data_IF_731422012479
#
_entry.id   IF_731422012479
#
_cell.length_a   1.000
_cell.length_b   1.000
_cell.length_c   1.000
_cell.angle_alpha   90.00
_cell.angle_beta   90.00
_cell.angle_gamma   90.00
#
_symmetry.space_group_name_H-M   'P 1'
#
loop_
_entity.id
_entity.type
_entity.pdbx_description
1 polymer ?
#
# COMPACT_ATOMS: atom_id res chain seq x y z
N UNK A 1 -6.67 -14.28 67.65
CA UNK A 1 -7.75 -13.66 66.75
C UNK A 1 -6.09 -12.73 66.40
N UNK A 2 -5.95 -13.13 64.95
CA UNK A 2 -4.39 -12.46 64.78
C UNK A 2 -5.45 -11.64 63.02
N UNK A 3 -5.39 -10.69 63.11
CA UNK A 3 -5.81 -10.00 61.57
C UNK A 3 -4.65 -10.10 60.58
N UNK A 4 -4.24 -10.51 59.53
CA UNK A 4 -3.32 -10.37 58.72
C UNK A 4 -4.13 -9.51 57.79
N UNK A 5 -3.14 -8.06 57.74
CA UNK A 5 -3.50 -6.90 56.39
C UNK A 5 -2.69 -7.44 55.05
N UNK A 6 -3.38 -7.60 54.46
CA UNK A 6 -3.15 -7.63 52.48
C UNK A 6 -2.93 -6.30 52.56
N UNK A 7 -1.91 -6.04 52.55
CA UNK A 7 -1.07 -4.80 51.63
C UNK A 7 -1.33 -5.24 50.54
N UNK A 8 -1.67 -4.32 49.35
CA UNK A 8 -1.89 -4.41 47.46
C UNK A 8 -0.77 -3.37 47.19
N UNK A 9 0.08 -4.60 46.91
CA UNK A 9 1.40 -3.77 45.76
C UNK A 9 0.74 -3.31 44.84
N UNK A 10 0.65 -1.56 44.78
CA UNK A 10 0.19 -0.54 44.11
C UNK A 10 1.39 -0.90 42.70
N UNK A 11 0.59 -0.96 41.89
CA UNK A 11 1.36 -0.34 40.46
C UNK A 11 2.24 0.84 40.50
N UNK A 12 3.61 0.22 39.89
CA UNK A 12 4.61 1.59 40.13
C UNK A 12 4.27 2.35 39.00
N UNK A 13 3.34 2.40 38.16
CA UNK A 13 3.20 3.44 37.73
C UNK A 13 2.01 4.19 37.44
N UNK A 14 2.22 5.49 37.75
CA UNK A 14 1.35 7.01 37.51
C UNK A 14 0.48 7.05 36.53
N UNK A 15 -0.46 6.76 36.18
CA UNK A 15 -1.31 7.50 34.85
C UNK A 15 -0.50 8.48 34.63
N UNK A 16 -0.52 9.46 35.25
CA UNK A 16 0.10 10.69 34.56
C UNK A 16 1.59 10.16 33.82
N UNK A 17 2.13 9.22 34.14
CA UNK A 17 3.52 8.93 33.58
C UNK A 17 3.17 7.89 32.17
N UNK A 18 2.50 7.46 32.07
CA UNK A 18 1.65 7.11 30.94
C UNK A 18 1.50 7.98 30.10
N UNK A 19 0.57 8.77 30.54
CA UNK A 19 -0.20 9.90 29.83
C UNK A 19 0.92 10.72 28.98
N UNK A 20 2.49 11.01 29.65
CA UNK A 20 3.40 11.54 29.15
C UNK A 20 4.19 11.07 28.29
N UNK A 21 3.87 9.90 28.26
CA UNK A 21 4.65 8.96 27.22
C UNK A 21 4.31 9.53 25.57
N UNK A 22 5.85 9.64 24.62
CA UNK A 22 5.31 10.26 23.35
C UNK A 22 4.68 9.06 22.48
N UNK A 23 3.42 8.91 22.44
CA UNK A 23 2.90 7.64 21.69
C UNK A 23 2.75 8.11 20.10
N UNK A 24 2.94 9.20 20.17
CA UNK A 24 2.84 9.73 18.40
C UNK A 24 4.11 9.30 17.54
N UNK A 25 5.15 9.59 17.99
CA UNK A 25 6.21 8.83 17.42
C UNK A 25 6.19 7.47 17.37
N UNK A 26 6.00 6.53 18.62
CA UNK A 26 6.83 5.20 18.86
C UNK A 26 5.33 4.60 18.07
N UNK A 27 4.43 5.27 17.40
CA UNK A 27 3.72 3.90 16.36
C UNK A 27 4.21 4.23 15.05
N UNK A 28 5.01 5.42 14.49
CA UNK A 28 5.36 5.26 13.89
C UNK A 28 6.70 4.44 13.46
N UNK A 29 7.61 4.30 14.50
CA UNK A 29 8.53 3.91 14.67
C UNK A 29 8.23 2.38 14.28
N UNK A 30 7.28 2.40 14.79
CA UNK A 30 6.69 0.27 15.13
C UNK A 30 6.11 -0.11 14.34
N UNK A 31 5.64 0.95 12.82
CA UNK A 31 5.70 0.51 11.86
C UNK A 31 6.92 0.85 10.42
N UNK A 32 7.21 1.29 10.63
CA UNK A 32 8.64 1.58 10.04
C UNK A 32 9.71 -0.06 10.19
N UNK A 33 9.20 -0.35 11.82
CA UNK A 33 10.50 -0.91 12.10
C UNK A 33 9.51 -2.86 11.67
N UNK A 34 8.17 -2.89 11.54
CA UNK A 34 8.05 -4.26 10.70
C UNK A 34 7.66 -3.65 8.75
N UNK A 35 7.76 -2.80 8.20
CA UNK A 35 8.49 -2.43 6.83
C UNK A 35 10.19 -2.66 6.32
N UNK A 36 10.57 -2.32 7.67
CA UNK A 36 11.85 -2.49 7.28
C UNK A 36 12.45 -3.96 8.19
N UNK A 37 12.00 -4.51 8.44
CA UNK A 37 12.25 -5.86 8.70
C UNK A 37 12.47 -6.46 7.73
N UNK A 38 14.09 -7.60 7.52
CA UNK A 38 13.84 -8.74 6.59
C UNK A 38 13.22 -9.31 6.71
N UNK A 39 12.74 -10.26 5.85
CA UNK A 39 12.15 -10.95 5.98
C UNK A 39 13.35 -12.34 6.10
N UNK A 40 13.61 -13.24 7.29
CA UNK A 40 14.24 -14.12 7.19
C UNK A 40 14.64 -14.96 6.26
N UNK A 41 15.39 -15.17 5.68
CA UNK A 41 15.73 -16.16 4.30
C UNK A 41 16.30 -17.29 5.04
N UNK A 42 14.81 -17.87 4.65
CA UNK A 42 15.10 -19.56 5.15
C UNK A 42 16.27 -20.23 4.59
N UNK A 43 17.50 -20.18 5.24
CA UNK A 43 18.61 -21.05 4.29
C UNK A 43 18.29 -22.39 4.56
N UNK A 44 18.22 -23.54 3.17
CA UNK A 44 17.81 -24.38 3.47
C UNK A 44 18.99 -25.29 4.05
N UNK A 45 18.42 -26.13 5.16
CA UNK A 45 19.58 -26.88 5.95
C UNK A 45 20.49 -27.92 5.38
N UNK A 46 21.66 -27.43 4.46
CA UNK A 46 22.42 -28.04 4.20
C UNK A 46 23.62 -28.77 4.87
N UNK A 47 22.87 -29.61 5.82
CA UNK A 47 23.70 -30.34 7.10
C UNK A 47 22.98 -31.48 7.56
N UNK A 48 23.15 -32.79 6.78
CA UNK A 48 22.62 -33.95 7.62
C UNK A 48 23.07 -34.90 6.50
N UNK A 49 24.34 -35.26 6.08
CA UNK A 49 24.88 -36.36 5.58
C UNK A 49 25.21 -37.20 6.91
N UNK A 50 24.57 -37.56 7.66
CA UNK A 50 24.74 -39.08 8.31
C UNK A 50 24.03 -39.94 7.85
N UNK A 51 24.09 -40.71 7.58
CA UNK A 51 23.55 -41.89 7.23
C UNK A 51 22.95 -42.64 8.47
N UNK A 52 22.00 -43.05 9.02
CA UNK A 52 21.54 -44.06 10.06
C UNK A 52 20.09 -44.59 9.25
N UNK A 53 19.71 -46.21 9.07
CA UNK A 53 18.34 -46.29 8.80
C UNK A 53 17.35 -46.74 9.47
N UNK A 54 16.20 -45.81 9.62
CA UNK A 54 15.29 -45.70 10.73
C UNK A 54 13.97 -46.69 9.26
N UNK A 55 13.02 -46.95 10.19
CA UNK A 55 12.17 -48.75 10.05
C UNK A 55 11.29 -47.37 9.62
N UNK A 56 10.58 -48.32 7.76
CA UNK A 56 9.16 -48.67 7.35
C UNK A 56 7.99 -48.52 8.47
N UNK A 57 7.12 -47.60 8.21
CA UNK A 57 5.21 -47.74 8.10
C UNK A 57 5.00 -46.77 6.71
N UNK A 58 4.51 -47.28 6.00
CA UNK A 58 3.39 -46.70 5.09
C UNK A 58 2.47 -45.70 5.36
N UNK A 59 1.88 -44.98 4.85
CA UNK A 59 2.19 -44.17 3.24
C UNK A 59 1.30 -43.42 3.18
N UNK A 60 0.81 -42.50 2.39
CA UNK A 60 0.47 -41.60 1.10
C UNK A 60 1.11 -40.37 0.99
N UNK A 61 0.92 -40.33 -0.70
CA UNK A 61 2.11 -39.57 -1.24
C UNK A 61 0.96 -38.12 -1.47
N UNK A 62 0.94 -36.88 -1.09
CA UNK A 62 1.07 -36.04 -2.48
C UNK A 62 2.58 -35.53 -2.39
N UNK A 63 2.98 -35.18 -3.34
CA UNK A 63 3.77 -34.01 -3.82
C UNK A 63 2.60 -32.73 -3.98
N UNK A 64 3.03 -31.50 -3.94
CA UNK A 64 4.63 -30.90 -3.98
C UNK A 64 4.24 -30.04 -4.95
N UNK A 65 4.24 -28.17 -4.88
CA UNK A 65 4.42 -26.98 -5.94
C UNK A 65 4.96 -26.19 -4.81
N UNK A 66 6.00 -26.03 -4.49
CA UNK A 66 6.66 -24.74 -3.39
C UNK A 66 6.45 -23.95 -5.11
N UNK A 67 5.67 -22.79 -4.79
CA UNK A 67 5.37 -21.37 -5.60
C UNK A 67 6.45 -20.63 -4.29
N UNK A 68 7.07 -19.94 -4.89
CA UNK A 68 7.73 -19.29 -4.15
C UNK A 68 7.26 -17.43 -4.50
N UNK A 69 5.75 -17.39 -3.69
CA UNK A 69 5.06 -16.40 -3.43
C UNK A 69 6.30 -15.13 -3.16
N UNK A 70 6.65 -13.92 -3.61
CA UNK A 70 7.56 -13.03 -3.11
C UNK A 70 6.04 -11.71 -2.76
N UNK A 71 5.65 -12.43 -1.29
CA UNK A 71 5.10 -11.37 -0.55
C UNK A 71 5.78 -10.10 -0.28
N UNK A 72 5.46 -9.50 -1.21
CA UNK A 72 5.73 -7.80 -1.14
C UNK A 72 4.60 -7.26 0.11
N UNK A 73 5.12 -7.19 1.12
CA UNK A 73 4.65 -6.76 2.34
C UNK A 73 4.63 -5.41 2.51
N UNK A 74 3.11 -4.73 1.42
CA UNK A 74 2.90 -2.77 1.26
C UNK A 74 1.71 -3.09 2.61
N UNK A 75 2.46 -2.33 3.32
CA UNK A 75 2.13 -1.92 4.85
C UNK A 75 1.41 -0.80 4.13
N UNK A 76 0.35 -0.43 3.73
CA UNK A 76 -0.77 1.28 3.90
C UNK A 76 -0.85 1.69 5.33
N UNK A 77 -0.13 2.93 5.82
CA UNK A 77 -0.66 3.68 6.11
C UNK A 77 -1.98 4.24 6.31
N UNK A 78 -2.69 3.79 6.95
CA UNK A 78 -4.59 4.08 6.64
C UNK A 78 -4.67 5.48 7.38
N UNK A 79 -3.51 6.51 7.61
CA UNK A 79 -3.89 7.64 8.17
C UNK A 79 -4.13 8.76 7.41
N UNK A 80 -3.80 8.75 6.40
CA UNK A 80 -3.67 10.19 5.65
C UNK A 80 -5.01 10.15 4.67
N UNK A 81 -6.02 9.44 5.12
CA UNK A 81 -7.29 9.84 5.04
C UNK A 81 -8.22 10.53 5.58
N UNK A 82 -7.47 11.52 6.54
CA UNK A 82 -8.18 12.62 7.64
C UNK A 82 -7.89 13.70 7.22
N UNK A 83 -8.59 14.34 6.16
CA UNK A 83 -8.59 16.17 5.94
C UNK A 83 -9.29 16.79 6.75
N UNK A 84 -8.74 17.04 8.32
CA UNK A 84 -9.42 18.48 8.62
C UNK A 84 -8.15 19.03 9.75
N UNK A 85 -8.02 20.29 9.07
CA UNK A 85 -6.88 21.00 9.33
C UNK A 85 -8.02 22.59 10.28
N UNK A 86 -7.87 22.07 11.85
CA UNK A 86 -8.94 23.21 12.79
C UNK A 86 -7.89 24.57 13.05
N UNK A 87 -6.85 24.82 11.98
CA UNK A 87 -6.56 25.88 12.44
C UNK A 87 -6.45 27.11 11.54
N UNK A 88 -7.43 27.54 10.79
CA UNK A 88 -8.02 28.72 9.93
C UNK A 88 -8.89 29.64 10.48
N UNK A 89 -8.41 30.61 11.44
CA UNK A 89 -9.21 31.89 12.10
C UNK A 89 -9.74 32.42 10.63
N UNK A 90 -11.04 33.21 10.85
CA UNK A 90 -11.70 33.69 9.91
C UNK A 90 -11.32 34.75 9.17
N UNK A 91 -11.16 35.16 8.26
CA UNK A 91 -10.34 36.48 7.60
C UNK A 91 -11.15 36.89 6.84
N UNK A 92 -11.40 37.92 7.64
CA UNK A 92 -12.86 39.26 7.03
C UNK A 92 -12.82 39.53 5.87
N UNK A 93 -13.80 39.95 5.49
CA UNK A 93 -14.40 41.06 4.11
C UNK A 93 -13.70 42.26 3.98
N UNK A 94 -12.56 42.21 2.51
CA UNK A 94 -12.63 43.40 2.11
C UNK A 94 -12.62 43.73 0.56
N UNK A 95 -13.30 44.05 0.27
CA UNK A 95 -13.33 45.37 -0.60
C UNK A 95 -12.72 45.40 -2.06
N UNK A 96 -12.82 45.26 -3.12
CA UNK A 96 -13.03 45.41 -4.62
C UNK A 96 -11.84 46.84 -4.56
N UNK A 97 -10.77 46.40 -5.63
CA UNK A 97 -10.69 47.19 -6.84
C UNK A 97 -9.84 46.58 -7.79
N UNK A 98 -10.65 46.88 -9.28
CA UNK A 98 -10.36 46.68 -10.74
C UNK A 98 -8.82 47.47 -11.07
N UNK A 99 -7.94 46.92 -11.86
CA UNK A 99 -7.76 47.86 -13.21
C UNK A 99 -7.82 47.06 -14.42
N UNK A 100 -7.97 48.18 -15.26
CA UNK A 100 -8.41 48.03 -16.93
C UNK A 100 -7.24 47.51 -17.88
N UNK A 101 -7.43 47.08 -19.04
CA UNK A 101 -6.58 46.39 -19.95
C UNK A 101 -5.60 47.11 -20.67
N UNK A 102 -4.47 46.42 -21.10
CA UNK A 102 -3.67 47.35 -22.54
C UNK A 102 -2.59 46.46 -22.66
N UNK A 103 -1.65 46.24 -24.12
CA UNK A 103 -2.31 46.00 -24.91
C UNK A 103 -1.50 44.88 -25.87
N UNK A 104 -1.96 44.72 -26.67
CA UNK A 104 -1.53 43.36 -27.75
C UNK A 104 0.10 44.15 -28.13
N UNK A 105 0.94 43.12 -28.23
CA UNK A 105 1.99 43.32 -29.38
C UNK A 105 2.27 41.22 -29.83
N UNK A 106 2.64 42.09 -31.08
CA UNK A 106 2.41 41.20 -32.32
C UNK A 106 3.98 40.55 -32.47
N UNK A 107 4.48 39.29 -33.59
CA UNK A 107 5.44 38.93 -34.07
C UNK A 107 6.52 38.23 -33.54
N UNK A 108 6.46 36.82 -33.85
CA UNK A 108 7.92 36.08 -33.67
C UNK A 108 7.84 34.30 -33.89
N UNK A 109 7.19 34.17 -35.40
CA UNK A 109 7.53 32.67 -35.78
C UNK A 109 8.98 32.24 -36.02
N UNK A 110 9.30 31.58 -35.14
CA UNK A 110 10.45 30.15 -35.55
C UNK A 110 9.96 29.07 -35.71
N UNK A 111 10.26 28.24 -36.40
CA UNK A 111 10.28 27.01 -37.18
C UNK A 111 11.51 26.26 -36.64
N UNK A 112 11.49 25.14 -35.65
CA UNK A 112 12.63 23.98 -35.38
C UNK A 112 12.21 23.10 -34.22
N UNK A 113 12.12 22.23 -34.76
CA UNK A 113 11.71 21.11 -34.44
C UNK A 113 12.71 20.68 -33.50
N UNK A 114 13.41 19.75 -32.79
CA UNK A 114 13.73 18.32 -31.96
C UNK A 114 14.18 18.82 -30.14
N UNK A 115 12.89 18.40 -30.05
CA UNK A 115 12.76 18.12 -28.24
C UNK A 115 11.48 18.23 -28.08
N UNK A 116 10.54 17.49 -28.46
CA UNK A 116 9.46 17.81 -27.68
C UNK A 116 9.43 17.15 -26.02
N UNK A 117 9.42 18.09 -25.36
CA UNK A 117 9.39 18.35 -24.07
C UNK A 117 8.07 18.14 -23.22
N UNK A 118 7.89 16.73 -23.05
CA UNK A 118 6.57 16.68 -22.25
C UNK A 118 6.12 17.70 -21.00
N UNK A 119 5.72 18.70 -20.72
CA UNK A 119 5.62 19.17 -19.35
C UNK A 119 4.10 20.12 -19.62
N UNK A 120 3.54 19.82 -20.23
CA UNK A 120 1.87 20.48 -20.19
C UNK A 120 1.19 19.88 -18.67
N UNK A 121 1.44 20.73 -17.41
CA UNK A 121 0.92 20.53 -16.12
C UNK A 121 -0.94 20.18 -16.42
N UNK A 122 -1.94 19.54 -16.41
CA UNK A 122 -3.29 19.43 -16.33
C UNK A 122 -3.57 20.41 -15.35
N UNK A 123 -5.10 20.98 -15.52
CA UNK A 123 -4.95 22.24 -14.97
C UNK A 123 -5.69 22.34 -13.50
N UNK A 124 -5.98 21.09 -12.98
CA UNK A 124 -6.43 20.93 -11.82
C UNK A 124 -5.62 20.98 -10.23
N UNK A 125 -4.26 20.69 -10.82
CA UNK A 125 -3.45 20.66 -9.68
C UNK A 125 -3.23 18.88 -9.14
N UNK A 126 -3.46 18.54 -9.62
CA UNK A 126 -3.31 16.91 -9.94
C UNK A 126 -1.88 16.88 -9.91
N UNK A 127 -0.59 16.24 -9.28
CA UNK A 127 0.74 15.86 -8.98
C UNK A 127 0.86 14.80 -10.90
N UNK A 128 0.20 15.75 -11.85
CA UNK A 128 0.17 15.25 -12.96
C UNK A 128 1.24 14.76 -14.16
N UNK A 129 2.70 15.34 -13.53
CA UNK A 129 3.88 14.73 -14.33
C UNK A 129 4.49 13.66 -13.89
N UNK A 130 4.51 13.41 -12.23
CA UNK A 130 5.85 12.03 -11.96
C UNK A 130 5.56 11.06 -11.64
N UNK A 131 3.80 10.86 -11.67
CA UNK A 131 3.18 9.53 -10.94
C UNK A 131 3.48 8.37 -12.42
N UNK A 132 3.64 8.91 -12.81
CA UNK A 132 3.60 7.53 -14.43
C UNK A 132 5.27 7.76 -14.89
N UNK A 133 6.22 6.86 -14.07
CA UNK A 133 6.93 6.38 -14.49
C UNK A 133 7.11 4.85 -15.00
N UNK A 134 7.54 4.39 -16.32
CA UNK A 134 7.86 3.53 -16.78
C UNK A 134 9.59 2.60 -17.28
N UNK A 135 9.30 1.43 -16.68
CA UNK A 135 10.79 0.99 -17.48
C UNK A 135 10.78 1.00 -18.99
N UNK A 136 11.42 1.33 -19.91
CA UNK A 136 11.64 0.99 -21.14
C UNK A 136 12.63 0.27 -21.31
N UNK A 137 12.53 -1.01 -21.14
CA UNK A 137 13.74 -2.14 -20.87
C UNK A 137 12.47 -3.65 -21.52
N UNK A 138 12.75 -3.91 -22.54
CA UNK A 138 12.08 -5.14 -23.37
C UNK A 138 12.15 -6.31 -22.47
N UNK A 139 10.81 -7.40 -21.81
CA UNK A 139 10.63 -8.36 -21.08
C UNK A 139 10.85 -8.23 -19.63
N UNK A 140 10.62 -6.98 -19.73
CA UNK A 140 9.97 -6.54 -17.94
C UNK A 140 8.10 -5.91 -18.20
N UNK A 141 7.77 -7.06 -16.96
CA UNK A 141 6.36 -6.38 -17.16
C UNK A 141 5.71 -5.87 -15.74
N UNK A 142 4.49 -5.16 -15.84
CA UNK A 142 3.98 -4.41 -14.39
C UNK A 142 3.49 -5.85 -13.60
N UNK A 143 3.87 -6.22 -12.54
CA UNK A 143 3.40 -7.05 -11.80
C UNK A 143 2.60 -6.74 -10.36
N UNK A 144 2.56 -5.66 -10.12
CA UNK A 144 1.92 -4.80 -9.18
C UNK A 144 1.41 -3.17 -9.47
N UNK A 145 0.21 -2.92 -9.08
CA UNK A 145 0.36 -1.59 -9.21
C UNK A 145 -0.56 -1.16 -8.32
N UNK A 146 -0.71 0.39 -7.16
CA UNK A 146 -1.27 0.85 -6.79
C UNK A 146 -1.30 2.35 -6.33
N UNK A 147 -1.70 2.63 -6.90
CA UNK A 147 -2.07 4.53 -6.90
C UNK A 147 -3.05 5.24 -6.08
N UNK A 148 -2.67 5.81 -5.09
CA UNK A 148 -3.53 6.35 -4.42
C UNK A 148 -3.22 7.83 -3.46
N UNK A 149 -4.06 9.03 -4.30
CA UNK A 149 -3.69 10.27 -3.34
C UNK A 149 -2.73 10.56 -3.65
N UNK A 150 -1.88 10.51 -4.32
CA UNK A 150 -0.30 11.37 -5.20
C UNK A 150 0.51 10.44 -3.90
N UNK A 151 0.46 9.19 -3.51
CA UNK A 151 1.28 7.86 -3.40
C UNK A 151 0.99 6.89 -4.23
N UNK A 152 1.74 6.37 -4.47
CA UNK A 152 2.26 5.17 -5.13
C UNK A 152 2.96 4.17 -4.86
N UNK A 153 2.75 3.08 -5.49
CA UNK A 153 3.60 1.76 -6.11
C UNK A 153 3.64 1.26 -6.88
N UNK A 154 4.67 0.80 -8.02
CA UNK A 154 4.45 0.09 -8.98
C UNK A 154 5.58 -0.90 -8.77
N UNK A 155 5.54 -2.07 -9.29
CA UNK A 155 6.29 -3.26 -9.50
C UNK A 155 6.64 -3.83 -10.70
N UNK A 156 8.01 -3.68 -11.15
CA UNK A 156 8.02 -4.36 -12.57
C UNK A 156 9.05 -5.80 -12.40
N UNK A 157 8.79 -6.87 -13.10
CA UNK A 157 9.35 -7.86 -12.90
C UNK A 157 10.21 -8.18 -14.48
N UNK A 158 11.32 -9.34 -14.28
CA UNK A 158 11.60 -9.91 -15.27
C UNK A 158 12.32 -11.37 -14.73
N UNK A 159 11.44 -12.12 -14.87
CA UNK A 159 11.79 -13.62 -13.89
C UNK A 159 12.39 -13.52 -12.46
N UNK A 160 13.49 -13.56 -11.89
CA UNK A 160 14.03 -13.08 -10.78
C UNK A 160 14.37 -12.11 -10.38
N UNK A 161 14.55 -10.98 -11.71
CA UNK A 161 14.87 -9.61 -11.16
C UNK A 161 13.43 -8.87 -10.87
N UNK A 162 13.53 -7.68 -9.93
CA UNK A 162 12.31 -7.03 -9.68
C UNK A 162 13.06 -5.20 -9.36
N UNK A 163 12.28 -4.77 -10.15
CA UNK A 163 12.49 -2.95 -9.73
C UNK A 163 11.18 -2.56 -9.16
N UNK A 164 10.81 -1.83 -7.74
CA UNK A 164 9.89 -1.31 -7.31
C UNK A 164 10.04 0.34 -7.38
N UNK A 165 8.90 1.15 -7.81
CA UNK A 165 9.01 2.63 -8.11
C UNK A 165 7.94 2.99 -6.83
N UNK A 166 8.23 3.67 -5.88
CA UNK A 166 7.05 4.54 -5.27
C UNK A 166 7.26 5.62 -5.35
N UNK A 167 6.30 6.74 -5.32
CA UNK A 167 6.06 7.89 -5.33
C UNK A 167 5.32 8.68 -3.69
N UNK A 168 6.08 9.80 -3.20
CA UNK A 168 5.97 10.06 -2.12
C UNK A 168 5.91 11.54 -2.15
N UNK A 169 4.75 11.87 -1.52
CA UNK A 169 5.17 13.59 -1.45
C UNK A 169 6.69 14.01 -0.90
N UNK A 170 6.66 15.28 -1.17
CA UNK A 170 7.93 15.98 -1.52
C UNK A 170 8.09 16.01 0.22
N UNK A 171 7.04 16.28 0.72
CA UNK A 171 7.16 16.97 2.29
C UNK A 171 7.45 15.29 3.46
N UNK A 172 7.57 14.37 2.75
CA UNK A 172 8.32 12.85 3.37
C UNK A 172 9.95 12.71 2.92
N UNK A 173 10.55 13.34 2.01
CA UNK A 173 11.68 13.26 1.82
C UNK A 173 12.52 12.81 2.73
N UNK A 174 12.95 13.99 3.31
CA UNK A 174 13.75 14.13 4.84
C UNK A 174 13.96 13.20 5.96
N UNK A 175 12.25 12.65 5.91
CA UNK A 175 12.10 11.59 6.70
C UNK A 175 12.90 10.91 6.11
N UNK A 176 11.89 9.70 5.10
CA UNK A 176 13.03 8.81 4.34
C UNK A 176 14.12 8.82 3.69
N UNK A 177 15.11 9.88 3.71
CA UNK A 177 16.33 9.90 3.80
C UNK A 177 17.00 9.89 4.77
N UNK A 178 16.61 10.80 5.64
CA UNK A 178 17.17 10.71 7.38
C UNK A 178 17.06 8.75 7.50
N UNK A 179 16.44 8.40 6.89
CA UNK A 179 15.88 6.98 7.52
C UNK A 179 16.83 5.59 6.61
N UNK A 180 17.05 6.00 5.59
CA UNK A 180 18.24 5.84 4.74
C UNK A 180 19.57 5.94 4.61
N UNK A 181 19.83 6.92 5.63
CA UNK A 181 21.26 7.42 5.88
C UNK A 181 21.55 7.08 7.05
N UNK A 182 21.01 6.85 7.86
CA UNK A 182 20.83 6.00 8.94
C UNK A 182 22.39 4.68 9.49
N UNK A 183 23.11 5.34 9.99
CA UNK A 183 24.19 4.32 10.20
C UNK A 183 23.91 3.18 10.94
N UNK A 184 22.58 3.15 11.97
CA UNK A 184 22.10 2.37 12.40
C UNK A 184 21.46 1.43 11.89
N UNK A 185 20.76 1.67 10.86
CA UNK A 185 20.06 0.78 9.66
C UNK A 185 21.12 -0.20 9.06
N UNK A 186 22.19 0.00 8.92
CA UNK A 186 23.00 -0.87 8.42
C UNK A 186 23.23 -0.84 6.67
N UNK A 187 22.47 -0.15 6.33
CA UNK A 187 22.77 0.19 4.97
C UNK A 187 24.22 0.88 4.16
N UNK A 188 24.62 0.63 2.96
CA UNK A 188 25.67 1.41 2.63
C UNK A 188 25.61 2.45 1.87
N UNK A 189 25.53 3.83 2.26
CA UNK A 189 25.38 5.01 1.17
C UNK A 189 26.47 4.57 -0.14
N UNK A 190 25.76 4.16 -1.26
CA UNK A 190 27.01 4.21 -2.72
C UNK A 190 27.22 5.26 -3.21
N UNK A 191 27.14 6.54 -3.12
CA UNK A 191 26.92 8.04 -3.43
C UNK A 191 25.98 8.68 -4.20
N UNK A 192 26.23 9.74 -4.84
CA UNK A 192 25.42 10.64 -6.11
C UNK A 192 25.32 9.16 -7.59
N UNK A 193 23.98 9.49 -7.94
CA UNK A 193 23.75 8.72 -9.33
C UNK A 193 22.68 9.92 -9.95
N UNK A 194 22.11 9.42 -11.00
CA UNK A 194 21.01 9.96 -11.66
C UNK A 194 20.25 9.33 -11.57
N UNK A 195 18.87 9.49 -11.66
CA UNK A 195 17.27 9.12 -12.09
C UNK A 195 16.68 9.95 -12.48
N UNK A 196 15.56 9.53 -13.60
CA UNK A 196 15.09 10.46 -14.81
C UNK A 196 15.61 11.69 -15.04
N UNK A 197 16.84 11.85 -15.05
CA UNK A 197 17.89 13.13 -15.76
C UNK A 197 17.78 13.96 -14.41
N UNK A 198 18.29 13.25 -13.06
CA UNK A 198 17.66 14.44 -11.93
C UNK A 198 19.20 13.65 -10.76
N UNK A 199 19.70 14.46 -10.01
CA UNK A 199 19.88 14.11 -8.93
C UNK A 199 19.33 13.01 -7.99
N UNK A 200 20.36 11.97 -8.04
CA UNK A 200 19.61 11.19 -6.74
C UNK A 200 20.87 10.15 -5.59
N UNK A 201 20.16 9.86 -4.80
CA UNK A 201 21.52 8.95 -3.38
C UNK A 201 21.12 7.35 -3.55
N UNK A 202 22.22 6.95 -3.62
CA UNK A 202 21.71 5.25 -3.59
C UNK A 202 22.05 4.43 -2.19
N UNK A 203 21.88 3.23 -1.78
CA UNK A 203 22.14 3.09 -0.89
C UNK A 203 21.62 1.26 -1.19
N UNK A 204 23.04 0.64 -0.36
CA UNK A 204 22.36 -1.01 -0.52
C UNK A 204 21.95 -1.14 0.41
N UNK A 205 21.01 -2.49 0.50
CA UNK A 205 20.58 -3.11 1.38
C UNK A 205 21.48 -4.70 1.80
N UNK A 206 21.94 -5.22 0.51
CA UNK A 206 22.71 -6.08 0.60
C UNK A 206 23.56 -6.15 -0.84
N UNK A 207 24.02 -7.44 -1.19
CA UNK A 207 24.61 -8.21 -2.43
C UNK A 207 23.08 -8.25 -3.59
N UNK A 208 23.10 -7.05 -4.24
CA UNK A 208 21.69 -6.91 -5.37
C UNK A 208 21.26 -6.47 -4.91
N UNK A 209 20.65 -5.89 -3.67
CA UNK A 209 19.33 -4.95 -3.54
C UNK A 209 19.85 -3.80 -3.62
N UNK A 210 19.27 -2.88 -3.64
CA UNK A 210 19.50 -1.31 -4.02
C UNK A 210 18.65 -0.51 -3.94
N UNK A 211 18.37 0.77 -3.40
CA UNK A 211 17.62 1.69 -3.15
C UNK A 211 17.96 3.12 -4.05
N UNK A 212 17.40 3.95 -4.54
CA UNK A 212 17.56 5.18 -4.89
C UNK A 212 16.66 6.02 -4.85
N UNK A 213 16.42 7.52 -4.13
CA UNK A 213 15.87 8.31 -3.85
C UNK A 213 16.38 9.81 -4.93
N UNK A 214 15.66 9.74 -5.66
CA UNK A 214 16.14 11.16 -6.44
C UNK A 214 14.97 12.37 -5.87
N UNK A 215 16.17 13.60 -5.56
CA UNK A 215 15.64 15.03 -4.81
C UNK A 215 14.65 15.16 -5.44
N UNK A 216 13.16 15.79 -4.57
CA UNK A 216 12.30 16.44 -4.60
C UNK A 216 11.97 16.87 -5.80
N UNK A 217 10.65 17.19 -6.65
CA UNK A 217 10.44 18.27 -7.75
C UNK A 217 9.09 17.85 -7.70
N UNK A 218 8.45 19.26 -8.43
CA UNK A 218 7.13 19.68 -8.23
C UNK A 218 6.27 18.93 -6.96
N UNK A 219 6.40 18.92 -5.85
CA UNK A 219 5.75 18.49 -4.87
C UNK A 219 5.68 16.92 -4.71
N UNK A 220 6.52 16.16 -5.36
CA UNK A 220 6.74 14.54 -4.94
C UNK A 220 8.69 14.58 -5.44
N UNK A 221 8.39 13.32 -5.05
CA UNK A 221 9.86 12.42 -5.22
C UNK A 221 9.14 10.87 -5.31
N UNK A 222 10.22 10.25 -5.81
CA UNK A 222 10.46 9.26 -7.06
C UNK A 222 11.45 8.41 -6.05
N UNK A 223 11.66 7.24 -5.63
CA UNK A 223 12.31 6.12 -5.10
C UNK A 223 12.15 4.69 -6.10
N UNK A 224 12.96 4.54 -6.35
CA UNK A 224 13.28 3.08 -6.88
C UNK A 224 14.24 2.18 -6.03
N UNK A 225 13.85 0.91 -5.84
CA UNK A 225 14.63 -0.32 -4.81
C UNK A 225 14.37 -1.41 -6.16
N UNK A 226 15.09 -2.27 -6.11
CA UNK A 226 15.06 -3.49 -6.60
C UNK A 226 16.12 -4.16 -6.64
N UNK A 227 15.81 -5.73 -6.59
CA UNK A 227 16.88 -6.84 -7.07
C UNK A 227 17.06 -7.01 -8.31
N UNK A 228 18.11 -6.08 -8.86
CA UNK A 228 18.08 -6.29 -10.35
C UNK A 228 19.89 -6.57 -10.73
N UNK A 229 20.53 -7.61 -9.91
CA UNK A 229 21.84 -7.63 -10.48
C UNK A 229 22.53 -7.53 -9.80
N UNK A 230 23.73 -6.76 -10.28
CA UNK A 230 24.66 -6.11 -9.56
C UNK A 230 24.62 -4.79 -10.03
N UNK A 231 25.21 -3.82 -8.69
CA UNK A 231 25.25 -2.12 -8.68
C UNK A 231 25.17 -1.85 -9.87
N UNK A 232 26.08 -2.16 -10.84
CA UNK A 232 26.30 -1.51 -12.47
C UNK A 232 24.40 -2.23 -13.45
N UNK A 233 23.91 -3.40 -13.42
CA UNK A 233 22.96 -4.10 -13.89
C UNK A 233 21.70 -2.77 -13.30
N UNK A 234 21.79 -2.90 -11.88
CA UNK A 234 20.68 -1.74 -11.06
C UNK A 234 20.60 -0.58 -11.66
N UNK A 235 22.02 0.24 -11.69
CA UNK A 235 22.47 1.62 -12.33
C UNK A 235 21.75 1.63 -13.28
N UNK A 236 22.22 0.64 -14.51
CA UNK A 236 21.82 0.86 -15.86
C UNK A 236 20.02 0.76 -16.00
N UNK A 237 19.05 0.26 -14.85
CA UNK A 237 18.02 -0.21 -15.28
C UNK A 237 17.41 1.65 -14.87
N UNK A 238 17.87 2.40 -13.94
CA UNK A 238 17.82 3.76 -13.64
C UNK A 238 17.65 4.47 -14.52
N UNK A 239 18.61 4.14 -15.49
CA UNK A 239 18.55 5.28 -17.03
C UNK A 239 18.10 4.91 -17.75
N UNK A 240 16.93 3.51 -17.66
CA UNK A 240 15.96 2.94 -18.76
C UNK A 240 14.59 3.69 -18.24
N UNK A 241 14.90 4.08 -16.79
CA UNK A 241 13.05 4.79 -16.43
C UNK A 241 12.86 6.08 -17.36
N UNK A 242 11.65 6.10 -17.85
CA UNK A 242 11.57 7.26 -18.50
C UNK A 242 9.50 7.89 -18.14
N UNK A 243 9.85 8.78 -17.57
CA UNK A 243 7.71 9.58 -17.61
C UNK A 243 7.15 9.11 -18.57
N UNK A 244 5.89 8.99 -18.91
CA UNK A 244 5.33 8.56 -19.99
C UNK A 244 3.43 9.77 -19.62
N UNK A 245 3.09 9.75 -20.49
CA UNK A 245 1.38 10.12 -20.13
C UNK A 245 0.49 8.87 -19.76
N UNK A 246 -0.48 9.45 -19.62
CA UNK A 246 -1.80 8.70 -18.88
C UNK A 246 -2.07 7.25 -20.10
N UNK A 247 -2.12 7.94 -20.82
CA UNK A 247 -2.70 6.84 -21.96
C UNK A 247 -1.67 5.67 -21.88
N UNK A 248 -0.13 6.21 -21.96
CA UNK A 248 0.86 5.41 -22.66
C UNK A 248 1.09 4.15 -21.00
N UNK A 249 0.76 4.79 -19.68
CA UNK A 249 1.15 4.55 -18.77
C UNK A 249 0.13 3.22 -18.40
N UNK A 250 -1.34 3.94 -18.28
CA UNK A 250 -2.28 2.27 -18.52
C UNK A 250 -2.50 1.69 -19.46
N UNK A 251 -2.05 1.88 -21.11
CA UNK A 251 -1.42 0.75 -22.10
C UNK A 251 0.16 0.05 -22.23
N UNK A 252 0.34 0.32 -20.98
CA UNK A 252 1.21 -0.58 -19.92
C UNK A 252 0.97 -2.04 -18.51
N UNK A 253 -0.32 -1.43 -18.09
CA UNK A 253 -0.51 -1.99 -17.24
C UNK A 253 -1.09 -3.37 -17.91
N UNK A 254 -0.30 -4.68 -17.62
CA UNK A 254 -1.12 -5.21 -17.78
C UNK A 254 -1.24 -6.74 -16.70
N UNK A 255 -1.52 -7.68 -16.70
CA UNK A 255 -1.82 -8.67 -16.13
C UNK A 255 -3.57 -8.45 -15.41
N UNK A 256 -3.07 -8.48 -13.83
CA UNK A 256 -4.09 -8.02 -13.08
C UNK A 256 -4.06 -6.74 -12.25
N UNK A 257 -3.63 -5.85 -13.03
CA UNK A 257 -4.12 -4.26 -13.09
C UNK A 257 -5.69 -4.09 -13.63
N UNK A 258 -6.16 -3.48 -13.00
CA UNK A 258 -7.70 -2.71 -12.99
C UNK A 258 -7.61 -1.24 -13.29
N UNK A 259 -8.10 -0.79 -14.90
CA UNK A 259 -7.58 0.40 -14.65
C UNK A 259 -8.84 1.34 -14.15
N UNK A 260 -8.76 2.30 -14.15
CA UNK A 260 -9.90 3.11 -13.29
C UNK A 260 -11.53 3.42 -14.49
N UNK A 261 -11.37 2.81 -16.04
CA UNK A 261 -12.46 2.66 -16.72
C UNK A 261 -13.21 1.54 -16.47
N UNK A 262 -12.37 0.85 -16.19
CA UNK A 262 -12.75 -0.78 -15.81
C UNK A 262 -13.49 -1.10 -14.42
N UNK A 263 -12.46 -0.45 -13.29
CA UNK A 263 -12.50 -0.42 -12.17
C UNK A 263 -14.83 -0.91 -12.03
N UNK A 264 -15.62 -0.33 -11.92
CA UNK A 264 -16.80 -0.51 -11.74
C UNK A 264 -17.27 -2.02 -12.28
N UNK A 265 -16.80 -2.37 -13.84
CA UNK A 265 -17.13 -3.66 -13.90
C UNK A 265 -16.49 -4.55 -13.20
N UNK A 266 -15.21 -4.62 -12.52
CA UNK A 266 -14.24 -5.49 -12.03
C UNK A 266 -15.36 -5.54 -10.51
N UNK A 267 -15.34 -4.69 -9.96
CA UNK A 267 -16.22 -4.49 -8.89
C UNK A 267 -17.49 -5.40 -8.69
N UNK A 268 -18.50 -5.42 -9.72
CA UNK A 268 -19.92 -6.13 -10.33
C UNK A 268 -19.26 -7.64 -10.16
N UNK A 269 -18.29 -7.60 -11.32
CA UNK A 269 -17.75 -8.95 -11.46
C UNK A 269 -17.09 -9.88 -9.59
N UNK A 270 -16.33 -8.92 -8.82
CA UNK A 270 -16.20 -9.36 -7.27
C UNK A 270 -17.44 -9.84 -6.57
N UNK A 271 -18.63 -9.04 -7.01
CA UNK A 271 -19.45 -8.92 -5.83
C UNK A 271 -20.55 -10.18 -6.70
N UNK A 272 -20.54 -10.98 -7.58
CA UNK A 272 -21.24 -11.56 -8.00
C UNK A 272 -21.69 -13.07 -6.91
N UNK A 273 -20.87 -13.05 -6.35
CA UNK A 273 -21.35 -14.30 -5.09
C UNK A 273 -20.76 -14.24 -4.24
N UNK A 274 -20.98 -12.70 -3.31
CA UNK A 274 -21.02 -12.43 -2.51
C UNK A 274 -21.99 -11.99 -2.06
N UNK A 275 -22.43 -12.61 -0.98
CA UNK A 275 -23.51 -12.00 -0.08
C UNK A 275 -23.68 -10.14 0.60
N UNK A 276 -24.34 -9.81 0.09
CA UNK A 276 -24.28 -8.41 -0.06
C UNK A 276 -25.49 -7.75 0.92
N UNK A 277 -25.22 -6.97 1.49
CA UNK A 277 -26.29 -6.21 2.93
C UNK A 277 -27.56 -5.62 1.70
N UNK A 278 -29.01 -5.37 1.83
CA UNK A 278 -30.00 -4.88 1.65
C UNK A 278 -29.53 -3.44 1.06
N UNK A 279 -29.47 -2.77 0.00
CA UNK A 279 -29.26 -1.71 -1.13
C UNK A 279 -27.86 -1.76 -1.40
N UNK A 280 -26.82 -2.82 -1.11
CA UNK A 280 -25.27 -2.25 -0.91
C UNK A 280 -25.09 -2.40 -2.94
N UNK A 281 -23.99 -1.64 -3.31
CA UNK A 281 -24.06 -1.64 -4.66
C UNK A 281 -22.68 -1.24 -5.18
N UNK A 282 -22.16 -1.64 -6.40
CA UNK A 282 -20.75 -1.29 -6.43
C UNK A 282 -20.00 -0.29 -6.49
N UNK A 283 -20.79 0.95 -6.88
CA UNK A 283 -20.61 2.30 -6.37
C UNK A 283 -20.59 2.79 -5.05
N UNK A 284 -20.78 1.88 -4.35
CA UNK A 284 -20.75 1.78 -3.02
C UNK A 284 -19.60 1.92 -2.10
N UNK A 285 -18.67 0.53 -3.23
CA UNK A 285 -16.84 0.50 -2.60
C UNK A 285 -15.85 1.76 -3.30
N UNK A 286 -15.07 2.28 -2.12
CA UNK A 286 -14.95 3.58 -2.32
C UNK A 286 -13.29 2.99 -3.11
N UNK A 287 -12.44 4.29 -3.03
CA UNK A 287 -11.12 4.14 -3.94
C UNK A 287 -10.91 3.96 -5.08
N UNK A 288 -9.71 4.18 -5.55
CA UNK A 288 -9.74 4.38 -7.14
C UNK A 288 -9.49 5.44 -7.41
N UNK A 289 -10.77 5.93 -7.40
CA UNK A 289 -10.45 7.28 -8.41
C UNK A 289 -9.92 7.74 -9.87
N UNK A 290 -9.38 8.18 -10.15
CA UNK A 290 -8.56 8.21 -11.67
C UNK A 290 -7.41 7.41 -11.63
N UNK A 291 -7.01 6.46 -10.89
CA UNK A 291 -5.94 5.89 -10.35
C UNK A 291 -6.15 4.41 -10.24
N UNK A 292 -5.22 4.03 -11.18
CA UNK A 292 -4.88 2.17 -11.56
C UNK A 292 -4.45 1.44 -10.00
N UNK A 293 -4.96 0.44 -10.12
CA UNK A 293 -4.75 -0.61 -9.00
C UNK A 293 -4.65 -1.62 -9.39
N UNK A 294 -4.15 -2.91 -8.54
CA UNK A 294 -4.07 -4.30 -8.52
C UNK A 294 -5.18 -4.70 -8.42
N UNK A 295 -5.89 -5.74 -8.98
CA UNK A 295 -6.61 -6.60 -8.81
C UNK A 295 -6.78 -6.68 -7.05
N UNK A 296 -5.84 -7.63 -6.51
CA UNK A 296 -5.91 -7.54 -4.54
C UNK A 296 -6.34 -6.05 -4.25
N UNK A 297 -6.00 -5.52 -4.77
CA UNK A 297 -6.11 -4.23 -3.96
C UNK A 297 -7.51 -4.12 -4.01
N UNK A 298 -8.11 -3.49 -5.32
CA UNK A 298 -10.19 -3.59 -5.23
C UNK A 298 -10.36 -4.84 -4.74
N UNK A 299 -10.21 -6.06 -5.15
CA UNK A 299 -10.88 -7.22 -3.64
C UNK A 299 -10.81 -6.84 -2.34
N UNK A 300 -9.74 -6.04 -2.02
CA UNK A 300 -9.53 -5.97 -0.47
C UNK A 300 -10.36 -4.76 -0.13
N UNK A 301 -10.72 -3.72 -0.76
CA UNK A 301 -11.66 -2.76 -0.96
C UNK A 301 -12.99 -3.18 -0.97
N UNK A 302 -13.61 -4.17 -2.07
CA UNK A 302 -14.91 -4.60 -1.91
C UNK A 302 -15.09 -5.40 -0.94
N UNK A 303 -14.62 -6.55 -0.57
CA UNK A 303 -14.91 -7.40 0.14
C UNK A 303 -14.64 -6.71 2.03
N UNK A 304 -13.48 -5.83 2.46
CA UNK A 304 -14.10 -5.15 2.99
C UNK A 304 -14.82 -4.02 3.37
N UNK A 305 -15.35 -3.28 2.25
CA UNK A 305 -16.92 -2.66 2.43
C UNK A 305 -17.71 -3.37 2.70
N UNK A 306 -18.02 -4.94 1.83
CA UNK A 306 -19.14 -5.50 2.52
C UNK A 306 -18.98 -5.98 3.65
N UNK A 307 -18.06 -6.39 4.04
CA UNK A 307 -17.81 -6.76 5.66
C UNK A 307 -17.90 -5.97 6.99
N UNK A 308 -17.70 -4.59 6.28
CA UNK A 308 -17.94 -3.52 7.17
C UNK A 308 -19.44 -2.86 7.49
N UNK A 309 -20.23 -3.30 6.66
CA UNK A 309 -21.28 -3.05 6.49
C UNK A 309 -22.56 -4.42 7.10
N UNK A 310 -21.97 -5.75 7.01
CA UNK A 310 -22.77 -6.49 8.20
C UNK A 310 -22.47 -6.98 9.33
N UNK A 311 -20.27 -6.18 9.48
CA UNK A 311 -20.73 -5.81 10.88
C UNK A 311 -21.39 -5.02 11.47
N UNK A 312 -21.45 -3.99 10.65
CA UNK A 312 -22.67 -2.42 11.42
C UNK A 312 -24.02 -3.02 11.65
N UNK A 313 -24.33 -3.84 10.32
CA UNK A 313 -25.76 -4.47 10.64
C UNK A 313 -25.88 -5.71 11.89
N UNK A 314 -24.74 -6.67 12.31
CA UNK A 314 -24.64 -7.38 13.33
C UNK A 314 -24.98 -6.52 14.59
N UNK A 315 -23.97 -5.48 14.99
CA UNK A 315 -24.08 -4.64 16.04
C UNK A 315 -25.31 -3.83 16.51
N UNK A 316 -25.83 -3.57 15.05
CA UNK A 316 -27.01 -2.52 15.37
C UNK A 316 -28.12 -3.44 15.79
N UNK A 317 -28.39 -5.11 14.98
CA UNK A 317 -29.12 -5.90 15.33
C UNK A 317 -29.27 -6.18 16.85
N UNK A 318 -28.08 -6.80 17.05
CA UNK A 318 -27.32 -7.07 18.84
C UNK A 318 -27.60 -6.19 19.67
N UNK A 319 -27.47 -4.58 19.67
CA UNK A 319 -28.09 -4.13 20.47
C UNK A 319 -29.73 -3.45 20.01
N UNK A 320 -30.64 -4.19 19.60
CA UNK A 320 -31.69 -3.76 19.68
C UNK A 320 -32.53 -4.96 19.66
N UNK A 321 -31.75 -6.09 19.94
CA UNK A 321 -32.65 -7.84 20.00
C UNK A 321 -32.88 -8.11 18.86
N UNK A 322 -32.73 -7.72 17.31
CA UNK A 322 -32.86 -8.58 16.29
C UNK A 322 -31.80 -9.62 15.91
N UNK A 323 -32.27 -10.88 16.63
CA UNK A 323 -32.22 -11.74 16.75
C UNK A 323 -31.92 -12.53 15.00
N UNK A 324 -33.10 -12.07 14.03
CA UNK A 324 -32.69 -12.58 12.71
C UNK A 324 -32.03 -11.54 12.03
N UNK A 325 -31.88 -10.00 12.07
CA UNK A 325 -31.05 -9.59 11.69
C UNK A 325 -29.57 -9.56 11.74
N UNK A 326 -29.03 -10.15 12.92
CA UNK A 326 -27.87 -10.45 13.57
C UNK A 326 -27.70 -12.23 12.90
N UNK A 327 -28.00 -12.79 12.92
CA UNK A 327 -27.99 -13.95 12.10
C UNK A 327 -27.73 -14.14 10.95
N UNK A 328 -28.86 -13.34 10.34
CA UNK A 328 -28.34 -12.98 8.43
C UNK A 328 -27.15 -12.24 8.15
N UNK A 329 -26.45 -11.51 8.88
CA UNK A 329 -25.33 -10.69 9.39
C UNK A 329 -24.06 -12.35 9.19
N UNK A 330 -24.30 -12.69 10.36
CA UNK A 330 -23.14 -13.67 10.84
C UNK A 330 -22.95 -14.67 9.70
N UNK A 331 -24.45 -14.81 8.97
CA UNK A 331 -24.48 -15.97 8.26
C UNK A 331 -23.55 -15.45 6.99
N UNK A 332 -23.67 -14.26 6.69
CA UNK A 332 -23.35 -13.72 5.73
C UNK A 332 -21.44 -13.68 5.60
N UNK A 333 -21.03 -13.37 6.76
CA UNK A 333 -19.80 -13.32 7.02
C UNK A 333 -19.11 -14.77 7.39
N UNK A 334 -19.44 -15.66 7.47
CA UNK A 334 -19.29 -16.93 7.66
C UNK A 334 -19.07 -17.57 6.41
N UNK A 335 -19.63 -17.22 5.47
CA UNK A 335 -19.68 -17.71 3.88
C UNK A 335 -18.61 -17.08 3.46
N UNK A 336 -17.72 -15.76 3.63
CA UNK A 336 -16.40 -14.76 3.34
C UNK A 336 -15.48 -16.16 2.91
N UNK A 337 -15.23 -17.39 3.20
CA UNK A 337 -14.56 -18.67 2.88
C UNK A 337 -15.00 -18.78 1.48
N UNK A 338 -15.99 -19.26 1.04
CA UNK A 338 -16.63 -19.36 0.23
C UNK A 338 -16.50 -18.50 -1.00
N UNK A 339 -16.19 -16.88 -0.87
CA UNK A 339 -16.25 -15.84 -2.06
C UNK A 339 -15.28 -15.95 -2.65
N UNK A 340 -15.30 -16.05 -3.94
CA UNK A 340 -14.44 -16.17 -5.21
C UNK A 340 -13.34 -15.43 -5.34
N UNK A 341 -13.66 -14.15 -4.85
CA UNK A 341 -12.83 -12.74 -4.58
C UNK A 341 -11.76 -13.00 -3.65
N UNK A 342 -11.96 -13.67 -2.37
CA UNK A 342 -10.89 -13.68 -1.27
C UNK A 342 -10.53 -14.98 -1.19
N UNK A 343 -10.81 -16.21 -2.47
CA UNK A 343 -10.33 -17.65 -2.35
C UNK A 343 -8.95 -16.83 -3.66
N UNK A 344 -9.10 -15.92 -4.53
CA UNK A 344 -8.05 -15.73 -5.42
C UNK A 344 -7.34 -14.88 -4.46
N UNK A 345 -7.91 -13.52 -3.43
CA UNK A 345 -6.46 -13.12 -3.07
C UNK A 345 -5.75 -14.11 -2.02
N UNK A 346 -6.14 -14.99 -1.58
CA UNK A 346 -5.43 -16.04 -0.73
C UNK A 346 -4.01 -16.43 -1.37
N UNK A 347 -4.30 -16.68 -2.53
CA UNK A 347 -3.09 -16.95 -3.29
C UNK A 347 -1.68 -16.43 -3.51
N UNK A 348 -2.20 -14.38 -3.41
CA UNK A 348 -1.34 -13.76 -3.52
C UNK A 348 -0.86 -12.87 -1.84
N UNK A 349 -1.73 -12.86 -1.30
CA UNK A 349 -1.78 -12.08 0.17
C UNK A 349 -2.61 -12.63 1.13
N UNK A 350 -2.45 -12.12 2.35
CA UNK A 350 -3.02 -12.23 4.34
C UNK A 350 -4.37 -11.74 3.82
N UNK A 351 -4.35 -10.83 3.29
CA UNK A 351 -6.54 -10.26 3.80
C UNK A 351 -6.95 -10.94 4.10
N UNK A 352 -7.40 -11.97 3.39
CA UNK A 352 -8.33 -12.88 3.68
C UNK A 352 -8.50 -13.33 5.29
N UNK A 353 -7.36 -13.15 5.42
CA UNK A 353 -7.25 -14.20 6.87
C UNK A 353 -7.48 -13.29 8.19
N UNK A 354 -7.48 -12.03 7.52
CA UNK A 354 -7.90 -10.78 8.39
C UNK A 354 -9.81 -10.96 8.72
N UNK A 355 -10.18 -11.29 7.32
CA UNK A 355 -11.46 -10.98 7.24
C UNK A 355 -11.90 -12.38 8.15
N UNK A 356 -11.46 -14.06 7.41
CA UNK A 356 -11.75 -15.05 8.04
C UNK A 356 -11.77 -14.80 9.54
N UNK A 357 -10.92 -13.93 10.50
CA UNK A 357 -10.51 -14.44 11.52
C UNK A 357 -11.93 -13.77 12.58
N UNK A 358 -11.99 -12.08 11.99
CA UNK A 358 -13.35 -11.28 11.74
C UNK A 358 -14.33 -12.10 12.34
N UNK A 359 -14.72 -13.17 11.07
CA UNK A 359 -16.25 -13.69 11.17
C UNK A 359 -16.05 -14.88 11.54
N UNK A 360 -15.08 -15.34 12.20
CA UNK A 360 -14.61 -16.51 13.17
C UNK A 360 -15.21 -15.85 14.69
N UNK A 361 -14.71 -14.75 15.19
CA UNK A 361 -15.05 -13.51 16.16
C UNK A 361 -16.55 -13.14 16.09
N UNK A 362 -17.36 -13.49 14.97
CA UNK A 362 -18.43 -12.81 15.13
C UNK A 362 -19.74 -14.15 15.71
N UNK A 363 -18.78 -15.32 15.10
CA UNK A 363 -19.57 -16.79 15.11
C UNK A 363 -19.59 -17.11 16.40
N UNK A 364 -19.24 -16.15 17.66
CA UNK A 364 -18.72 -16.32 18.64
C UNK A 364 -19.23 -15.21 19.40
N UNK A 365 -20.32 -14.40 18.47
CA UNK A 365 -21.00 -13.68 19.63
C UNK A 365 -20.57 -12.33 19.58
N UNK A 366 -18.78 -11.90 19.10
CA UNK A 366 -17.96 -10.85 19.14
C UNK A 366 -17.72 -9.81 18.12
N UNK A 367 -17.89 -8.69 18.26
CA UNK A 367 -17.58 -7.61 17.56
C UNK A 367 -15.99 -7.35 18.25
N UNK A 368 -14.94 -7.33 17.43
CA UNK A 368 -13.65 -6.78 17.21
C UNK A 368 -13.48 -5.99 17.33
N UNK A 369 -13.34 -4.65 18.53
CA UNK A 369 -13.19 -3.14 18.53
C UNK A 369 -12.33 -2.63 17.69
N UNK A 370 -11.24 -3.41 16.59
CA UNK A 370 -10.31 -3.06 15.78
C UNK A 370 -10.31 -2.97 14.32
N UNK A 371 -11.81 -3.74 14.27
CA UNK A 371 -12.10 -4.32 12.75
C UNK A 371 -11.88 -3.03 12.35
N UNK A 372 -12.88 -2.25 12.32
CA UNK A 372 -12.94 -0.81 11.39
C UNK A 372 -11.03 -0.23 11.28
N UNK A 373 -10.25 -0.36 11.72
CA UNK A 373 -8.84 0.00 11.42
C UNK A 373 -8.30 -1.58 10.05
N UNK A 374 -8.88 -2.25 10.55
CA UNK A 374 -8.56 -3.66 9.89
C UNK A 374 -8.94 -3.75 8.77
N UNK A 375 -9.97 -3.56 8.54
CA UNK A 375 -10.77 -3.66 7.42
C UNK A 375 -11.04 -2.36 6.32
N UNK A 376 -10.39 -1.09 6.72
CA UNK A 376 -11.00 0.45 6.21
C UNK A 376 -12.20 0.41 6.44
N UNK A 377 -12.75 0.26 7.54
CA UNK A 377 -14.44 0.61 7.69
C UNK A 377 -14.65 2.21 8.41
N UNK A 378 -15.39 3.09 7.85
CA UNK A 378 -15.62 4.78 8.05
C UNK A 378 -16.31 4.50 9.80
#
# INVERSE_FOLDING_TARGET
MSTHGHETSGSAYDDGELAALPLAGARQDLLEAIMATPVPTRTPDHDSLDGRPVSRHRGWLAAGLAAATVAAAVAVPAFWLRGDDPSQPPVGAGTTAAPEPSPADDTGQAEGADGAGLTAAEPDGTLVGQTRVLLDEPGWEVTYVDLQGGLGTLVLGQGDREIELNWYPAKAYDSYFSDRDDPRGGLERLGGTTMLGRSATSWAYGPGDYATMRTPEDGSFVEARGHAGDRAAYEALLDRLVHVDRATFEAALTGDAVAPADRLATIEEMLADVPVPAGFQAGDVPGGGDDAQDRYQVGAAVTGTVACRWLQQYETATTAGDDAAATEAADALRSSRDWAVLREMEAEGDYPEVLWEISRQVDRGEVPREYAQGLGCD
#
